data_IF_772140994901
#
_entry.id   IF_772140994901
#
_cell.length_a   1.000
_cell.length_b   1.000
_cell.length_c   1.000
_cell.angle_alpha   90.00
_cell.angle_beta   90.00
_cell.angle_gamma   90.00
#
_symmetry.space_group_name_H-M   'P 1'
#
loop_
_entity.id
_entity.type
_entity.pdbx_description
1 polymer ?
#
# COMPACT_ATOMS: atom_id res chain seq x y z
N UNK A 1 -18.47 0.18 -0.18
CA UNK A 1 -17.53 1.17 -0.26
C UNK A 1 -16.26 0.81 -1.15
N UNK A 2 -16.26 2.22 -2.01
CA UNK A 2 -15.29 2.00 -3.60
C UNK A 2 -13.75 1.82 -2.51
N UNK A 3 -13.18 0.02 -3.02
CA UNK A 3 -11.87 0.23 -2.80
C UNK A 3 -11.03 1.23 -3.50
N UNK A 4 -9.62 1.48 -2.71
CA UNK A 4 -8.94 1.77 -3.47
C UNK A 4 -7.63 1.02 -4.63
N UNK A 5 -7.72 1.16 -5.50
CA UNK A 5 -7.06 0.09 -6.20
C UNK A 5 -5.87 0.83 -6.77
N UNK A 6 -4.83 -0.43 -6.46
CA UNK A 6 -3.22 0.22 -6.79
C UNK A 6 -3.42 0.28 -8.74
N UNK A 7 -4.07 -0.12 -9.17
CA UNK A 7 -4.25 -0.17 -10.66
C UNK A 7 -4.66 1.25 -11.05
N UNK A 8 -5.23 2.23 -10.62
CA UNK A 8 -5.87 2.67 -10.98
C UNK A 8 -5.07 4.43 -10.54
N UNK A 9 -4.26 4.11 -9.89
CA UNK A 9 -3.19 4.72 -9.62
C UNK A 9 -1.96 5.32 -10.94
N UNK A 10 -1.77 6.72 -11.11
CA UNK A 10 -1.13 6.90 -12.22
C UNK A 10 0.26 5.82 -12.56
N UNK A 11 0.74 5.20 -14.06
CA UNK A 11 2.24 4.39 -14.12
C UNK A 11 1.61 3.21 -13.80
N UNK A 12 0.90 3.03 -12.54
CA UNK A 12 0.92 1.53 -12.35
C UNK A 12 0.03 0.28 -13.32
N UNK A 13 -1.27 0.84 -14.15
CA UNK A 13 -1.34 0.28 -15.09
C UNK A 13 -0.40 -0.15 -16.67
N UNK A 14 0.17 0.98 -16.49
CA UNK A 14 1.13 0.88 -18.00
C UNK A 14 2.29 -0.21 -17.60
N UNK A 15 2.49 -0.18 -16.06
CA UNK A 15 3.46 -1.13 -15.61
C UNK A 15 3.15 -2.79 -15.95
N UNK A 16 2.05 -2.89 -15.19
CA UNK A 16 1.27 -4.26 -15.18
C UNK A 16 1.14 -5.13 -16.57
N UNK A 17 0.43 -3.71 -17.58
CA UNK A 17 0.61 -4.24 -18.77
C UNK A 17 1.46 -4.95 -19.42
N UNK A 18 3.25 -3.87 -18.93
CA UNK A 18 4.61 -3.92 -19.22
C UNK A 18 4.97 -5.43 -18.67
N UNK A 19 4.33 -5.64 -17.61
CA UNK A 19 4.59 -7.06 -17.04
C UNK A 19 4.33 -8.30 -17.57
N UNK A 20 2.77 -7.89 -18.10
CA UNK A 20 2.32 -8.97 -18.60
C UNK A 20 2.64 -9.51 -19.99
N UNK A 21 3.52 -8.25 -20.83
CA UNK A 21 4.45 -8.67 -21.90
C UNK A 21 5.70 -8.97 -21.27
N UNK A 22 6.38 -8.78 -21.12
CA UNK A 22 7.83 -8.88 -20.10
C UNK A 22 7.66 -9.42 -18.50
N UNK A 23 7.56 -10.47 -18.63
CA UNK A 23 7.50 -11.11 -17.23
C UNK A 23 8.58 -11.40 -16.22
N UNK A 24 9.90 -10.60 -16.56
CA UNK A 24 10.71 -10.04 -15.71
C UNK A 24 10.41 -9.23 -15.43
N UNK A 25 9.64 -8.01 -15.52
CA UNK A 25 9.19 -6.90 -15.00
C UNK A 25 8.38 -7.59 -13.74
N UNK A 26 7.82 -8.34 -13.69
CA UNK A 26 7.38 -9.25 -12.35
C UNK A 26 8.14 -9.50 -11.27
N UNK A 27 9.52 -9.69 -11.65
CA UNK A 27 10.36 -10.68 -10.96
C UNK A 27 11.11 -9.36 -10.47
N UNK A 28 11.25 -9.41 -8.99
CA UNK A 28 11.95 -8.61 -7.94
C UNK A 28 13.31 -8.66 -8.03
N UNK A 29 14.04 -9.41 -8.67
CA UNK A 29 15.58 -9.64 -8.67
C UNK A 29 15.86 -8.82 -10.02
N UNK A 30 14.97 -8.93 -10.76
CA UNK A 30 15.34 -8.15 -11.89
C UNK A 30 15.12 -6.84 -12.32
N UNK A 31 14.64 -6.22 -10.98
CA UNK A 31 14.30 -4.80 -10.67
C UNK A 31 15.47 -4.23 -10.88
N UNK A 32 16.48 -4.54 -10.21
CA UNK A 32 17.95 -3.87 -10.69
C UNK A 32 18.25 -3.31 -12.35
N UNK A 33 17.74 -4.32 -13.17
CA UNK A 33 17.78 -3.71 -14.69
C UNK A 33 16.30 -2.95 -15.14
N UNK A 34 15.36 -2.48 -14.12
CA UNK A 34 13.94 -1.14 -14.30
C UNK A 34 13.84 -0.43 -13.63
N UNK A 35 14.95 0.66 -13.31
CA UNK A 35 15.31 1.93 -12.66
C UNK A 35 13.62 2.57 -12.89
N UNK A 36 12.31 2.55 -14.20
CA UNK A 36 11.43 3.08 -14.01
C UNK A 36 10.51 2.74 -13.07
N UNK A 37 10.53 1.37 -12.28
CA UNK A 37 9.68 1.02 -10.91
C UNK A 37 10.35 1.28 -9.96
N UNK A 38 11.71 1.48 -9.73
CA UNK A 38 11.85 2.42 -8.50
C UNK A 38 11.68 3.77 -8.55
N UNK A 39 11.54 4.25 -9.84
CA UNK A 39 11.41 5.78 -9.63
C UNK A 39 9.17 5.98 -9.33
N UNK A 40 8.78 5.29 -9.96
CA UNK A 40 7.08 5.30 -9.91
C UNK A 40 7.14 4.94 -8.34
N UNK A 41 7.93 3.61 -7.68
CA UNK A 41 7.93 4.14 -6.34
C UNK A 41 8.20 4.85 -5.30
N UNK A 42 9.49 5.60 -5.53
CA UNK A 42 9.73 6.56 -5.11
C UNK A 42 8.72 7.78 -5.27
N UNK A 43 8.31 8.08 -6.32
CA UNK A 43 7.01 9.17 -7.13
C UNK A 43 5.93 9.11 -6.23
N UNK A 44 5.56 7.74 -5.96
CA UNK A 44 4.04 7.64 -5.34
C UNK A 44 4.22 7.20 -4.11
N UNK A 45 5.00 6.50 -3.54
CA UNK A 45 5.20 5.66 -1.78
C UNK A 45 6.47 6.60 -0.96
N UNK A 46 7.05 7.53 -1.90
CA UNK A 46 8.30 8.74 -1.19
C UNK A 46 9.30 7.40 -0.80
N UNK A 47 9.29 6.11 -1.02
CA UNK A 47 10.40 5.24 -0.88
C UNK A 47 10.46 4.33 -2.36
N UNK A 48 11.66 3.44 -2.08
CA UNK A 48 12.02 2.83 -3.42
C UNK A 48 11.84 1.30 -2.29
N UNK A 49 11.31 0.31 -3.21
CA UNK A 49 11.20 -1.17 -2.97
C UNK A 49 12.23 -1.31 -2.11
N UNK A 50 13.54 -1.18 -2.40
CA UNK A 50 14.53 -1.34 -1.67
C UNK A 50 15.39 -0.90 -0.32
N UNK A 51 14.86 0.36 -0.63
CA UNK A 51 14.71 1.20 0.51
C UNK A 51 13.40 1.06 1.83
N UNK A 52 12.91 0.14 1.36
CA UNK A 52 11.58 -0.37 2.23
C UNK A 52 11.95 -1.54 2.54
N UNK A 53 12.82 -2.77 1.86
CA UNK A 53 13.33 -4.15 2.55
C UNK A 53 14.28 -3.86 3.84
N UNK A 54 15.05 -2.46 3.53
CA UNK A 54 16.11 -2.41 4.74
C UNK A 54 15.73 -2.24 5.81
N UNK A 55 14.31 -1.51 5.93
CA UNK A 55 13.63 -0.91 7.28
C UNK A 55 13.32 -2.31 8.41
N UNK A 56 13.70 -2.51 9.46
CA UNK A 56 13.24 -3.14 10.25
C UNK A 56 11.85 -3.65 10.23
N UNK A 57 11.29 -4.85 9.81
CA UNK A 57 9.68 -4.96 10.52
C UNK A 57 9.48 -4.45 11.73
N UNK A 58 7.46 -3.27 11.89
CA UNK A 58 7.37 -3.38 12.70
C UNK A 58 6.85 -4.67 14.08
N UNK A 59 6.83 -4.04 15.16
CA UNK A 59 6.53 -4.99 15.98
C UNK A 59 4.99 -5.36 16.21
N UNK A 60 4.63 -6.61 16.17
CA UNK A 60 3.47 -7.40 15.46
C UNK A 60 3.21 -7.85 14.20
N UNK A 61 4.16 -7.33 13.10
CA UNK A 61 4.06 -8.09 11.95
C UNK A 61 4.08 -9.23 12.06
N UNK A 62 2.48 -9.76 10.77
CA UNK A 62 2.05 -10.78 10.74
C UNK A 62 2.60 -11.72 9.61
N UNK A 63 3.74 -10.83 9.10
CA UNK A 63 4.73 -12.22 7.90
C UNK A 63 3.98 -12.03 7.02
N UNK A 64 3.16 -10.98 6.26
CA UNK A 64 2.31 -10.66 5.48
C UNK A 64 2.87 -10.35 3.94
N UNK A 65 4.40 -10.26 4.31
CA UNK A 65 4.70 -10.08 3.10
C UNK A 65 5.56 -11.18 2.14
N UNK A 66 5.69 -12.42 3.15
CA UNK A 66 6.46 -13.59 2.65
C UNK A 66 5.25 -14.26 2.14
N UNK A 67 3.82 -14.24 2.39
CA UNK A 67 2.66 -15.52 2.29
C UNK A 67 2.58 -14.88 0.77
N UNK A 68 1.67 -16.28 0.19
CA UNK A 68 1.38 -16.14 -1.05
C UNK A 68 0.69 -14.67 -1.84
N UNK A 69 0.75 -14.01 -2.68
CA UNK A 69 0.50 -12.85 -3.26
C UNK A 69 -1.30 -12.91 -3.48
N UNK A 70 -2.02 -14.14 -3.10
CA UNK A 70 -3.24 -13.95 -3.03
C UNK A 70 -3.65 -13.81 -1.44
N UNK A 71 -2.96 -13.98 -0.42
CA UNK A 71 -3.36 -14.02 0.66
C UNK A 71 -2.83 -12.44 1.10
N UNK A 72 -1.78 -11.86 0.94
CA UNK A 72 -1.19 -10.52 0.56
C UNK A 72 -2.71 -9.46 0.37
N UNK A 73 -3.24 -10.23 -0.86
CA UNK A 73 -4.56 -9.47 -1.69
C UNK A 73 -5.77 -9.66 -0.97
N UNK A 74 -5.95 -10.25 -0.25
CA UNK A 74 -7.12 -10.37 0.80
C UNK A 74 -6.84 -9.43 1.63
N UNK A 75 -5.65 -9.62 2.40
CA UNK A 75 -5.62 -8.48 3.54
C UNK A 75 -5.62 -7.20 2.79
N UNK A 76 -5.36 -6.78 1.95
CA UNK A 76 -4.66 -5.38 1.30
C UNK A 76 -6.57 -4.97 1.50
N UNK A 77 -7.32 -6.07 0.85
CA UNK A 77 -8.93 -5.58 0.77
C UNK A 77 -8.99 -5.41 2.30
N UNK A 78 -9.32 -6.02 2.86
CA UNK A 78 -9.40 -5.77 4.39
C UNK A 78 -8.97 -4.62 5.22
N UNK A 79 -7.75 -3.78 4.49
CA UNK A 79 -7.04 -2.39 4.93
C UNK A 79 -7.73 -1.50 4.10
N UNK A 80 -8.83 -1.83 3.39
CA UNK A 80 -9.29 -1.08 1.97
C UNK A 80 -8.70 -0.25 0.74
N UNK A 81 -7.62 -1.56 0.21
CA UNK A 81 -6.89 -1.36 -0.85
C UNK A 81 -7.19 -2.90 -1.75
N UNK A 82 -7.13 -2.43 -2.90
CA UNK A 82 -7.30 -3.31 -3.83
C UNK A 82 -6.57 -3.74 -4.81
N UNK A 83 -5.50 -4.65 -5.17
CA UNK A 83 -4.38 -4.79 -5.54
C UNK A 83 -4.66 -5.71 -6.71
N UNK A 84 -5.91 -5.93 -7.14
CA UNK A 84 -6.45 -6.92 -8.15
C UNK A 84 -6.17 -6.41 -9.42
N UNK A 85 -6.32 -6.98 -10.49
CA UNK A 85 -6.91 -6.77 -11.69
C UNK A 85 -8.19 -6.91 -11.89
N UNK A 86 -8.96 -6.12 -12.96
CA UNK A 86 -10.31 -6.61 -13.16
C UNK A 86 -10.80 -8.10 -13.17
N UNK A 87 -10.31 -8.64 -13.46
CA UNK A 87 -10.05 -10.66 -13.45
C UNK A 87 -10.40 -10.95 -11.93
N UNK A 88 -9.57 -10.08 -10.80
CA UNK A 88 -9.57 -9.95 -9.62
C UNK A 88 -8.34 -11.56 -8.99
N UNK A 89 -6.82 -10.83 -10.07
CA UNK A 89 -5.85 -11.87 -9.83
C UNK A 89 -4.79 -10.51 -8.93
N UNK A 90 -4.40 -11.04 -8.54
CA UNK A 90 -3.58 -10.20 -7.80
C UNK A 90 -2.73 -9.35 -9.05
N UNK A 91 -2.14 -8.91 -9.00
CA UNK A 91 -1.34 -7.93 -9.94
C UNK A 91 0.16 -8.29 -9.71
N UNK A 92 0.84 -8.91 -11.23
CA UNK A 92 2.31 -8.88 -11.23
C UNK A 92 3.48 -8.25 -10.77
N UNK A 93 2.95 -6.72 -10.51
CA UNK A 93 4.11 -6.34 -9.99
C UNK A 93 3.80 -5.87 -8.61
N UNK A 94 2.56 -6.34 -7.98
CA UNK A 94 2.90 -6.45 -6.78
C UNK A 94 3.98 -6.85 -5.54
N UNK A 95 4.67 -7.88 -6.40
CA UNK A 95 5.65 -8.36 -5.59
C UNK A 95 7.09 -6.93 -5.36
N UNK A 96 6.64 -5.85 -6.31
CA UNK A 96 7.83 -4.22 -5.98
C UNK A 96 7.51 -3.81 -4.95
N UNK A 97 5.64 -3.72 -4.85
CA UNK A 97 5.22 -2.31 -4.40
C UNK A 97 4.49 -2.96 -2.93
N UNK A 98 4.01 -3.95 -2.61
CA UNK A 98 3.54 -4.67 -1.47
C UNK A 98 4.19 -4.39 -0.42
N UNK A 99 5.72 -4.45 -0.19
CA UNK A 99 6.41 -4.27 0.53
C UNK A 99 6.50 -2.68 1.24
N UNK A 100 6.67 -1.62 0.34
CA UNK A 100 6.47 -0.27 0.77
C UNK A 100 5.24 0.04 1.22
N UNK A 101 3.54 -0.30 0.49
CA UNK A 101 2.33 -0.28 0.65
C UNK A 101 2.04 -0.97 1.83
N UNK A 102 2.30 -1.95 2.30
CA UNK A 102 2.11 -2.23 3.76
C UNK A 102 3.38 -1.23 4.73
N UNK A 103 4.19 -0.43 4.58
CA UNK A 103 5.19 0.12 5.62
C UNK A 103 4.07 1.02 5.58
N UNK A 104 3.69 2.10 4.41
CA UNK A 104 2.95 2.91 4.10
C UNK A 104 1.59 3.11 4.66
N UNK A 105 0.67 1.84 5.33
CA UNK A 105 -0.46 1.61 5.78
C UNK A 105 -0.47 1.55 7.10
N UNK A 106 0.81 0.88 7.30
CA UNK A 106 1.14 1.04 9.41
C UNK A 106 1.10 2.26 9.49
N UNK A 107 2.23 3.17 8.92
CA UNK A 107 2.90 4.17 9.26
C UNK A 107 4.02 4.44 9.40
N UNK A 108 4.84 3.05 9.13
CA UNK A 108 5.83 3.26 9.42
C UNK A 108 6.64 3.76 8.68
N UNK A 109 6.96 3.62 7.59
CA UNK A 109 7.26 4.47 6.62
C UNK A 109 6.73 4.41 5.24
N UNK A 110 7.49 5.75 3.94
CA UNK A 110 6.37 5.96 3.19
C UNK A 110 5.22 7.18 3.47
N UNK A 111 4.65 7.15 2.27
CA UNK A 111 3.45 7.61 2.53
C UNK A 111 2.22 6.80 1.09
N UNK A 112 0.63 6.99 1.93
CA UNK A 112 0.50 6.61 0.59
C UNK A 112 -0.19 7.61 -0.17
N UNK A 113 0.02 7.37 -1.84
CA UNK A 113 -0.59 8.35 -2.69
C UNK A 113 -1.85 8.89 -2.71
N UNK A 114 -2.23 10.10 -2.34
CA UNK A 114 -3.24 10.86 -2.31
C UNK A 114 -4.22 10.76 -2.80
N UNK A 115 -5.46 9.70 -2.68
CA UNK A 115 -6.72 9.50 -3.61
C UNK A 115 -7.92 10.59 -3.14
N UNK A 116 -8.20 11.25 -3.95
CA UNK A 116 -9.47 11.77 -3.51
C UNK A 116 -10.39 11.09 -3.02
N UNK A 117 -10.84 11.27 -1.89
CA UNK A 117 -11.66 10.19 -1.30
C UNK A 117 -13.08 10.39 -2.14
N UNK A 118 -13.35 9.40 -3.04
CA UNK A 118 -15.06 9.23 -3.31
C UNK A 118 -15.48 9.83 -1.68
N UNK A 119 -16.49 10.83 -2.09
CA UNK A 119 -16.98 11.32 -1.27
C UNK A 119 -18.34 10.59 -0.82
N UNK A 120 -17.81 9.79 0.68
CA UNK A 120 -18.64 9.77 1.99
C UNK A 120 -18.68 9.13 3.22
N UNK A 121 -18.45 10.29 4.28
CA UNK A 121 -18.50 9.48 5.67
C UNK A 121 -17.68 9.51 6.58
N UNK A 122 -17.02 10.93 6.74
CA UNK A 122 -16.34 10.60 8.82
C UNK A 122 -16.29 9.67 9.27
N UNK A 123 -15.20 8.63 9.79
CA UNK A 123 -14.89 7.98 10.59
C UNK A 123 -13.43 7.55 10.56
N UNK A 124 -13.05 8.79 11.49
CA UNK A 124 -11.33 8.54 12.13
C UNK A 124 -11.23 9.64 12.85
N UNK A 125 -12.01 10.67 13.73
CA UNK A 125 -11.41 11.85 14.13
C UNK A 125 -12.39 11.97 16.11
N UNK A 126 -13.41 10.26 16.22
CA UNK A 126 -13.82 10.67 17.41
C UNK A 126 -13.60 10.64 18.91
N UNK A 127 -11.90 10.06 18.51
CA UNK A 127 -11.75 9.40 20.03
C UNK A 127 -10.93 10.44 20.74
N UNK A 128 -10.44 11.35 19.85
CA UNK A 128 -9.47 12.13 20.91
C UNK A 128 -10.32 13.37 21.50
N UNK A 129 -11.48 13.96 20.76
CA UNK A 129 -12.26 15.05 21.27
C UNK A 129 -12.89 14.17 22.24
N UNK A 130 -13.39 13.14 22.30
CA UNK A 130 -14.18 12.85 23.92
C UNK A 130 -14.14 12.46 25.05
N UNK A 131 -12.68 12.52 24.90
CA UNK A 131 -11.60 12.34 26.23
C UNK A 131 -11.16 13.99 26.90
N UNK A 132 -10.90 15.32 25.81
CA UNK A 132 -10.68 16.40 26.40
C UNK A 132 -11.90 16.72 27.39
N UNK A 133 -13.30 16.56 26.93
CA UNK A 133 -14.61 16.93 27.70
C UNK A 133 -14.89 16.37 29.24
N UNK A 134 -14.29 14.58 29.00
CA UNK A 134 -13.91 14.25 30.21
C UNK A 134 -13.24 15.04 31.84
N UNK A 135 -12.12 15.58 31.23
CA UNK A 135 -10.84 16.12 32.11
C UNK A 135 -11.65 17.78 32.74
N UNK A 136 -12.33 18.37 31.68
CA UNK A 136 -12.83 19.38 32.17
C UNK A 136 -13.99 19.73 33.43
N UNK A 137 -14.17 18.10 33.67
CA UNK A 137 -15.58 18.19 34.47
C UNK A 137 -15.31 17.54 35.75
N UNK A 138 -14.21 17.44 35.98
CA UNK A 138 -13.10 16.45 37.45
C UNK A 138 -12.30 17.76 37.81
N UNK A 139 -12.40 18.45 38.00
CA UNK A 139 -11.48 19.72 38.41
C UNK A 139 -12.34 21.02 39.03
N UNK A 140 -13.45 19.97 39.90
CA UNK A 140 -13.63 20.82 41.63
C UNK A 140 -13.05 20.98 42.54
#
# INVERSE_FOLDING_TARGET
MALRRLIDLPGFADLESRALMKPAFADPEARAEFPEIDQLARDTFGLTADEAAVIPDPEGWDGIDIRSMREQADQFELEGWDVTDDKRRPLRILGHFSHPLWLALRGVAGKLPFFPEPEETEHTTSSLAAEAKAFQRDKR
#
